data_IF_222002377108
#
_entry.id   IF_222002377108
#
_cell.length_a   1.000
_cell.length_b   1.000
_cell.length_c   1.000
_cell.angle_alpha   90.00
_cell.angle_beta   90.00
_cell.angle_gamma   90.00
#
_symmetry.space_group_name_H-M   'P 1'
#
loop_
_entity.id
_entity.type
_entity.pdbx_description
1 polymer ?
#
# COMPACT_ATOMS: atom_id res chain seq x y z
N UNK A 1 19.49 -1.58 -15.33
CA UNK A 1 18.53 -1.58 -15.86
C UNK A 1 17.09 -1.61 -15.16
N UNK A 2 16.23 -0.81 -15.27
CA UNK A 2 14.89 -0.40 -13.85
C UNK A 2 13.94 -1.42 -14.55
N UNK A 3 13.37 -2.12 -13.94
CA UNK A 3 12.48 -3.15 -13.94
C UNK A 3 10.88 -2.77 -13.64
N UNK A 4 10.46 -3.13 -14.68
CA UNK A 4 8.67 -2.81 -14.79
C UNK A 4 7.57 -3.33 -14.94
N UNK A 5 7.11 -4.26 -14.38
CA UNK A 5 6.21 -5.44 -13.97
C UNK A 5 4.72 -4.57 -15.15
N UNK A 6 4.02 -5.56 -15.82
CA UNK A 6 2.79 -4.76 -16.42
C UNK A 6 1.59 -5.23 -15.76
N UNK A 7 1.69 -6.06 -15.28
CA UNK A 7 0.76 -6.89 -14.15
C UNK A 7 1.30 -6.87 -12.70
N UNK A 8 0.21 -7.29 -11.75
CA UNK A 8 0.10 -7.68 -10.48
C UNK A 8 0.95 -8.70 -10.12
N UNK A 9 1.20 -9.99 -10.58
CA UNK A 9 1.32 -11.23 -10.69
C UNK A 9 2.53 -11.38 -11.18
N UNK A 10 3.34 -10.08 -12.13
CA UNK A 10 4.32 -10.33 -12.94
C UNK A 10 4.44 -10.58 -13.35
N UNK A 11 3.94 -11.66 -14.37
CA UNK A 11 3.50 -12.43 -15.62
C UNK A 11 3.97 -11.73 -16.61
N UNK A 12 3.82 -10.52 -16.69
CA UNK A 12 4.07 -9.84 -18.13
C UNK A 12 5.36 -8.44 -16.96
N UNK A 13 6.20 -8.37 -17.78
CA UNK A 13 7.24 -7.45 -17.38
C UNK A 13 8.23 -6.88 -18.70
N UNK A 14 9.02 -5.37 -18.51
CA UNK A 14 9.45 -4.94 -19.32
C UNK A 14 11.05 -4.37 -18.23
N UNK A 15 12.14 -4.51 -19.02
CA UNK A 15 13.55 -3.99 -18.76
C UNK A 15 13.29 -2.32 -19.72
N UNK A 16 13.75 -1.60 -18.77
CA UNK A 16 14.16 -0.46 -18.85
C UNK A 16 15.73 0.05 -19.36
N UNK A 17 16.22 0.67 -20.43
CA UNK A 17 17.39 0.85 -20.62
C UNK A 17 18.12 0.46 -21.58
N UNK A 18 19.33 0.68 -21.49
CA UNK A 18 19.97 0.87 -22.74
C UNK A 18 20.63 -0.75 -23.07
N UNK A 19 21.12 -1.80 -23.90
CA UNK A 19 21.30 -3.02 -23.87
C UNK A 19 21.10 -4.27 -23.14
N UNK A 20 21.29 -5.73 -23.80
CA UNK A 20 20.69 -7.06 -23.63
C UNK A 20 19.72 -6.59 -21.97
N UNK A 21 18.51 -7.26 -22.02
CA UNK A 21 17.53 -7.45 -20.61
C UNK A 21 18.63 -8.43 -19.88
N UNK A 22 19.13 -8.29 -18.55
CA UNK A 22 19.99 -9.13 -17.16
C UNK A 22 18.38 -10.90 -17.83
N UNK A 23 19.41 -11.50 -17.36
CA UNK A 23 18.91 -13.40 -16.98
C UNK A 23 18.57 -13.36 -15.70
N UNK A 24 17.40 -12.71 -14.81
CA UNK A 24 16.91 -12.91 -13.48
C UNK A 24 16.01 -12.94 -14.09
N UNK A 25 15.03 -13.37 -13.07
CA UNK A 25 13.98 -13.97 -12.54
C UNK A 25 13.09 -12.77 -11.76
N UNK A 26 12.35 -12.12 -11.94
CA UNK A 26 11.88 -10.92 -10.81
C UNK A 26 11.02 -11.45 -9.60
N UNK A 27 10.30 -12.40 -9.85
CA UNK A 27 9.43 -12.94 -8.77
C UNK A 27 10.45 -13.54 -7.74
N UNK A 28 11.79 -14.30 -8.49
CA UNK A 28 12.41 -15.00 -7.67
C UNK A 28 13.39 -14.06 -6.87
N UNK A 29 13.91 -13.23 -7.10
CA UNK A 29 14.72 -12.00 -6.90
C UNK A 29 13.75 -11.16 -6.07
N UNK A 30 12.12 -10.83 -5.73
CA UNK A 30 11.91 -10.08 -4.85
C UNK A 30 12.00 -8.64 -5.35
N UNK A 31 11.72 -8.41 -6.85
CA UNK A 31 12.03 -6.80 -7.82
C UNK A 31 10.13 -6.21 -6.99
N UNK A 32 10.76 -4.95 -7.24
CA UNK A 32 9.61 -3.95 -7.19
C UNK A 32 9.54 -3.06 -8.07
N UNK A 33 8.56 -2.37 -8.32
CA UNK A 33 8.47 -1.73 -9.79
C UNK A 33 9.49 -0.43 -9.50
N UNK A 34 10.80 -0.25 -10.76
CA UNK A 34 11.34 0.72 -9.73
C UNK A 34 12.79 0.78 -9.44
N UNK A 35 13.00 -0.94 -9.25
CA UNK A 35 14.13 -1.53 -8.57
C UNK A 35 14.72 -1.34 -9.79
N UNK A 36 16.57 -0.85 -9.63
CA UNK A 36 17.42 -0.64 -10.73
C UNK A 36 18.50 -1.87 -10.49
N UNK A 37 18.40 -2.82 -11.21
CA UNK A 37 19.10 -4.02 -11.37
C UNK A 37 20.68 -4.09 -12.60
N UNK A 38 21.73 -4.17 -11.92
CA UNK A 38 23.07 -4.49 -12.68
C UNK A 38 23.75 -5.40 -11.61
N UNK A 39 24.51 -5.79 -12.88
CA UNK A 39 24.95 -7.45 -12.67
C UNK A 39 24.45 -8.47 -12.10
N UNK A 40 23.22 -8.50 -12.47
CA UNK A 40 22.49 -9.66 -11.80
C UNK A 40 21.62 -9.38 -10.20
N UNK A 41 22.17 -7.97 -9.85
CA UNK A 41 22.01 -7.86 -8.79
C UNK A 41 21.14 -6.75 -8.18
N UNK A 42 20.50 -6.23 -7.37
CA UNK A 42 19.37 -4.83 -7.33
C UNK A 42 20.88 -4.00 -6.86
N UNK A 43 20.65 -2.43 -7.88
CA UNK A 43 21.82 -1.72 -7.93
C UNK A 43 21.53 -0.65 -6.84
N UNK A 44 19.96 -0.25 -7.29
CA UNK A 44 19.03 0.70 -6.60
C UNK A 44 17.90 0.66 -6.41
N UNK A 45 17.53 0.42 -5.08
CA UNK A 45 15.64 -0.05 -4.45
C UNK A 45 14.88 1.16 -5.05
N UNK A 46 13.84 0.89 -5.39
CA UNK A 46 12.41 0.85 -5.57
C UNK A 46 12.06 2.00 -4.28
N UNK A 47 11.44 3.27 -5.15
CA UNK A 47 10.84 4.79 -3.81
C UNK A 47 9.60 4.08 -3.22
N UNK A 48 8.85 2.49 -3.57
CA UNK A 48 7.57 2.18 -3.21
C UNK A 48 8.24 1.00 -2.17
N UNK A 49 9.35 1.08 -1.89
CA UNK A 49 10.17 0.00 -0.56
C UNK A 49 9.69 1.43 1.03
N UNK A 50 9.55 2.44 0.56
CA UNK A 50 10.18 3.70 1.31
C UNK A 50 8.60 4.44 1.30
N UNK A 51 7.72 4.52 0.37
CA UNK A 51 6.36 5.08 -0.20
C UNK A 51 5.33 4.77 0.38
N UNK A 52 4.88 5.42 1.15
CA UNK A 52 3.24 4.70 1.57
C UNK A 52 2.47 4.61 0.56
N UNK A 53 1.83 3.17 0.45
CA UNK A 53 1.25 2.54 -0.91
C UNK A 53 -0.50 2.78 -0.10
N UNK A 54 -1.10 2.99 -1.11
CA UNK A 54 -2.74 3.14 -0.50
C UNK A 54 -3.32 1.76 -1.08
N UNK A 55 -4.38 1.08 -0.74
CA UNK A 55 -4.70 -0.10 -1.13
C UNK A 55 -6.04 -0.83 -0.58
N UNK A 56 -6.74 -1.41 -0.57
CA UNK A 56 -7.75 -2.10 -0.06
C UNK A 56 -7.47 -3.68 0.68
N UNK A 57 -7.59 -3.75 1.88
CA UNK A 57 -7.44 -4.81 2.97
C UNK A 57 -8.71 -5.59 2.67
N UNK A 58 -8.54 -7.13 2.23
CA UNK A 58 -9.22 -7.66 2.06
C UNK A 58 -10.28 -8.81 3.74
N UNK A 59 -10.38 -7.92 4.65
CA UNK A 59 -10.73 -8.51 5.42
C UNK A 59 -11.93 -9.46 5.74
N UNK A 60 -12.61 -8.93 5.13
CA UNK A 60 -13.81 -10.37 4.51
C UNK A 60 -12.96 -11.64 3.71
N UNK A 61 -12.30 -11.48 3.65
CA UNK A 61 -11.16 -12.52 2.97
C UNK A 61 -10.89 -13.93 3.98
N UNK A 62 -9.87 -14.63 2.91
CA UNK A 62 -9.38 -15.47 3.69
C UNK A 62 -7.74 -14.66 4.53
N UNK A 63 -7.91 -15.82 5.98
CA UNK A 63 -6.37 -14.89 6.51
C UNK A 63 -5.31 -15.66 5.91
N UNK A 64 -4.06 -15.17 6.31
CA UNK A 64 -3.07 -15.86 5.93
C UNK A 64 -1.82 -16.00 6.67
N UNK A 65 -2.42 -16.73 8.06
CA UNK A 65 -1.78 -16.68 9.22
C UNK A 65 -1.59 -16.10 10.50
N UNK A 66 -0.78 -15.49 11.05
CA UNK A 66 -0.90 -14.70 12.31
C UNK A 66 0.76 -14.18 12.47
N UNK A 67 0.31 -12.91 12.68
CA UNK A 67 2.05 -12.16 12.97
C UNK A 67 1.75 -10.82 14.38
N UNK A 68 2.72 -11.35 15.29
CA UNK A 68 2.31 -10.65 16.28
C UNK A 68 0.98 -10.79 16.89
N UNK A 69 0.50 -11.43 17.36
CA UNK A 69 -0.94 -11.94 17.67
C UNK A 69 -2.06 -11.16 16.80
N UNK A 70 -1.73 -10.54 15.25
CA UNK A 70 -2.66 -9.80 14.59
C UNK A 70 -2.58 -11.19 13.52
N UNK A 71 -4.12 -11.23 12.84
CA UNK A 71 -4.45 -11.99 11.74
C UNK A 71 -3.88 -11.08 10.07
N UNK A 72 -3.23 -12.37 9.28
CA UNK A 72 -2.93 -11.51 8.31
C UNK A 72 -3.59 -11.56 7.24
N UNK A 73 -3.60 -10.74 6.47
CA UNK A 73 -4.82 -10.29 5.14
C UNK A 73 -4.13 -9.92 3.87
N UNK A 74 -5.10 -10.46 2.79
CA UNK A 74 -4.28 -9.64 1.76
C UNK A 74 -4.62 -8.27 1.58
N UNK A 75 -4.02 -7.21 1.17
CA UNK A 75 -3.81 -6.13 0.85
C UNK A 75 -3.41 -5.64 -0.86
N UNK A 76 -4.56 -5.45 -1.27
CA UNK A 76 -4.33 -5.00 -2.79
C UNK A 76 -4.19 -3.58 -3.17
N UNK A 77 -2.96 -3.21 -3.42
CA UNK A 77 -2.40 -1.87 -3.95
C UNK A 77 -3.33 -0.97 -4.95
N UNK A 78 -3.26 0.45 -4.77
CA UNK A 78 -4.31 0.64 -5.41
C UNK A 78 -3.44 0.58 -7.10
N UNK A 79 -1.84 0.58 -7.40
CA UNK A 79 -1.09 0.72 -7.92
C UNK A 79 -1.01 -0.44 -8.96
N UNK A 80 -1.26 -1.18 -9.41
CA UNK A 80 -1.68 -2.28 -10.38
C UNK A 80 -0.31 -3.00 -10.77
N UNK A 81 1.03 -2.07 -10.87
CA UNK A 81 2.59 -2.65 -11.04
C UNK A 81 2.62 -2.77 -9.77
N UNK A 82 2.25 -2.86 -8.55
CA UNK A 82 2.78 -3.58 -7.33
C UNK A 82 2.04 -4.70 -6.97
N UNK A 83 3.01 -5.56 -6.00
CA UNK A 83 2.47 -7.20 -5.74
C UNK A 83 1.11 -6.92 -5.02
N UNK A 84 0.44 -7.70 -4.62
CA UNK A 84 -0.38 -7.85 -3.66
C UNK A 84 0.35 -8.22 -2.20
N UNK A 85 0.32 -7.46 -1.10
CA UNK A 85 0.84 -7.83 0.04
C UNK A 85 -0.25 -8.51 0.75
N UNK A 86 0.89 -8.96 2.00
CA UNK A 86 0.01 -9.17 3.33
C UNK A 86 0.48 -8.32 4.40
N UNK A 87 -0.66 -8.06 5.31
CA UNK A 87 -0.83 -7.30 5.97
C UNK A 87 -1.68 -7.40 7.17
N UNK A 88 -0.81 -7.40 8.15
CA UNK A 88 -1.38 -7.81 9.67
C UNK A 88 -2.49 -6.73 9.96
N UNK A 89 -3.64 -7.37 10.24
CA UNK A 89 -4.47 -6.19 10.73
C UNK A 89 -5.09 -6.93 12.36
N UNK A 90 -5.75 -5.94 12.89
CA UNK A 90 -6.71 -6.34 13.95
C UNK A 90 -7.65 -5.06 14.49
N UNK A 91 -8.92 -5.29 14.28
CA UNK A 91 -10.09 -4.29 14.37
C UNK A 91 -9.73 -4.11 15.64
N UNK A 92 -9.69 -2.69 16.17
CA UNK A 92 -9.79 -2.19 17.49
C UNK A 92 -10.87 -2.39 18.69
N UNK A 93 -12.05 -2.71 17.00
CA UNK A 93 -13.63 -2.95 17.94
C UNK A 93 -13.46 -4.36 18.64
N UNK A 94 -13.60 -5.06 19.34
CA UNK A 94 -14.36 -5.83 20.04
C UNK A 94 -15.35 -6.52 19.59
N UNK A 95 -16.40 -6.02 19.37
CA UNK A 95 -17.57 -5.46 19.18
C UNK A 95 -17.66 -6.97 17.72
N UNK A 96 -18.32 -8.05 17.73
CA UNK A 96 -18.70 -8.87 17.36
C UNK A 96 -19.87 -9.03 15.84
N UNK A 97 -18.61 -7.45 14.76
CA UNK A 97 -19.47 -7.70 13.76
C UNK A 97 -19.51 -9.13 13.14
N UNK A 98 -20.21 -9.61 12.96
CA UNK A 98 -20.55 -10.61 11.88
C UNK A 98 -20.48 -10.30 10.80
N UNK A 99 -20.18 -9.49 10.05
CA UNK A 99 -20.10 -9.15 9.03
C UNK A 99 -18.77 -8.52 8.73
N UNK A 100 -17.51 -9.24 8.51
CA UNK A 100 -16.39 -8.70 8.14
C UNK A 100 -16.55 -7.80 6.91
N UNK A 101 -15.71 -6.57 6.77
CA UNK A 101 -15.94 -5.52 5.58
C UNK A 101 -14.83 -5.29 5.09
N UNK A 102 -14.48 -4.88 4.05
CA UNK A 102 -13.19 -4.43 3.48
C UNK A 102 -12.95 -3.01 3.76
N UNK A 103 -11.62 -2.74 3.92
CA UNK A 103 -11.34 -1.56 4.60
C UNK A 103 -10.20 -0.54 3.35
N UNK A 104 -10.74 0.43 3.35
CA UNK A 104 -9.08 0.96 2.41
C UNK A 104 -8.42 1.60 3.66
N UNK A 105 -7.05 1.44 3.37
CA UNK A 105 -6.22 1.67 3.80
C UNK A 105 -4.69 2.05 3.57
N UNK A 106 -3.92 2.78 4.07
CA UNK A 106 -2.46 2.89 3.73
C UNK A 106 -1.60 1.47 4.32
N UNK A 107 -0.59 1.68 3.88
CA UNK A 107 0.34 0.66 4.37
C UNK A 107 1.92 1.31 3.83
N UNK A 108 2.94 0.75 4.65
CA UNK A 108 4.39 0.84 3.77
C UNK A 108 4.57 -0.97 3.03
N UNK A 109 5.83 -0.61 2.91
CA UNK A 109 6.24 -2.42 2.56
C UNK A 109 7.46 -2.02 3.90
N UNK A 110 7.21 -3.57 4.31
CA UNK A 110 8.39 -3.95 4.86
C UNK A 110 9.07 -5.19 4.47
N UNK A 111 8.84 -6.17 4.31
CA UNK A 111 9.62 -7.28 3.54
C UNK A 111 9.42 -7.99 2.83
N UNK A 112 10.24 -8.91 1.41
CA UNK A 112 9.38 -9.73 0.50
C UNK A 112 10.73 -11.47 1.14
N UNK A 113 9.97 -11.93 1.43
CA UNK A 113 10.57 -13.14 2.09
C UNK A 113 9.81 -14.48 1.79
N UNK A 114 8.52 -14.09 1.79
CA UNK A 114 7.80 -15.58 0.90
C UNK A 114 7.37 -15.37 -0.17
N UNK A 115 6.16 -15.65 -0.83
CA UNK A 115 5.18 -15.62 -1.91
C UNK A 115 4.85 -14.32 -2.12
N UNK A 116 4.57 -13.37 -0.96
CA UNK A 116 4.36 -12.29 -1.65
C UNK A 116 4.93 -11.29 -0.32
N UNK A 117 5.25 -10.37 -0.86
CA UNK A 117 5.76 -8.78 0.31
C UNK A 117 4.62 -8.66 1.34
N UNK A 118 5.26 -8.30 2.27
CA UNK A 118 4.34 -7.82 3.81
C UNK A 118 4.63 -6.49 3.94
N UNK A 119 3.70 -6.16 4.52
CA UNK A 119 3.30 -4.78 4.46
C UNK A 119 3.20 -4.05 5.99
N UNK A 120 3.59 -2.90 6.27
CA UNK A 120 2.47 -2.19 7.94
C UNK A 120 1.64 -1.22 7.55
N UNK A 121 0.84 -2.06 8.47
CA UNK A 121 -0.43 -0.79 8.17
C UNK A 121 -0.06 0.54 9.20
N UNK A 122 0.30 1.46 7.93
CA UNK A 122 0.30 2.92 8.82
C UNK A 122 -1.09 3.56 9.08
N UNK A 123 -2.38 3.18 8.41
CA UNK A 123 -3.89 4.22 8.39
C UNK A 123 -4.63 3.36 7.98
N UNK A 124 -5.98 3.39 8.44
CA UNK A 124 -7.41 2.07 8.18
C UNK A 124 -7.92 3.76 8.23
N UNK A 125 -8.80 3.97 6.84
CA UNK A 125 -9.38 4.75 6.45
C UNK A 125 -10.57 4.33 6.79
N UNK A 126 -11.21 3.54 6.60
CA UNK A 126 -12.90 3.16 6.50
C UNK A 126 -12.81 1.89 5.99
N UNK A 127 -14.19 1.53 6.13
CA UNK A 127 -15.33 0.40 4.75
C UNK A 127 -15.17 1.09 3.63
N UNK A 128 -15.00 0.09 2.90
CA UNK A 128 -15.42 -0.16 0.82
C UNK A 128 -16.61 0.27 1.31
N UNK A 129 -17.72 0.60 1.53
CA UNK A 129 -19.34 0.72 1.88
C UNK A 129 -19.03 2.29 1.67
N UNK A 130 -18.26 3.15 2.61
CA UNK A 130 -18.34 4.18 2.97
C UNK A 130 -17.98 5.11 1.91
N UNK A 131 -19.20 5.98 1.24
CA UNK A 131 -18.78 6.54 0.06
C UNK A 131 -17.79 8.61 0.58
N UNK A 132 -17.61 8.54 1.54
CA UNK A 132 -16.74 9.82 2.06
C UNK A 132 -15.64 9.03 2.39
N UNK A 133 -15.31 8.18 2.89
CA UNK A 133 -14.03 6.95 2.82
C UNK A 133 -13.49 6.94 1.63
N UNK A 134 -13.73 6.46 0.47
CA UNK A 134 -13.93 6.22 -1.24
C UNK A 134 -13.16 7.49 -1.50
N UNK A 135 -14.38 8.70 -1.39
CA UNK A 135 -13.20 9.69 -1.57
C UNK A 135 -11.89 10.62 -1.33
N UNK A 136 -12.11 10.16 0.20
CA UNK A 136 -11.05 10.43 1.08
C UNK A 136 -9.62 9.51 0.20
N UNK A 137 -10.14 8.09 0.30
CA UNK A 137 -9.15 6.98 -0.36
C UNK A 137 -8.47 7.71 -2.12
N UNK A 138 -9.46 8.10 -2.89
CA UNK A 138 -9.58 8.72 -4.14
C UNK A 138 -8.61 10.17 -3.89
N UNK A 139 -8.26 11.49 -3.30
CA UNK A 139 -7.43 12.18 -2.78
C UNK A 139 -6.05 11.37 -2.78
N UNK A 140 -6.34 10.76 -1.53
CA UNK A 140 -4.81 9.71 -1.52
C UNK A 140 -3.99 9.17 -2.88
N UNK A 141 -4.86 8.02 -3.46
CA UNK A 141 -4.48 7.84 -4.58
C UNK A 141 -3.89 8.47 -5.86
N UNK A 142 -4.46 9.62 -5.45
CA UNK A 142 -3.95 10.91 -6.78
C UNK A 142 -3.07 11.89 -5.99
N UNK A 143 -1.93 11.51 -5.07
CA UNK A 143 -1.19 12.72 -3.92
C UNK A 143 -2.29 13.96 -3.88
N UNK A 144 -3.30 13.87 -3.56
CA UNK A 144 -3.98 14.80 -3.42
C UNK A 144 -4.85 15.47 -2.00
N UNK A 145 -4.55 14.33 -1.52
CA UNK A 145 -4.58 14.66 0.08
C UNK A 145 -3.56 15.48 1.24
N UNK A 146 -4.11 16.40 0.93
CA UNK A 146 -3.89 17.26 2.43
C UNK A 146 -5.11 16.62 3.14
N UNK A 147 -4.68 16.10 4.60
CA UNK A 147 -5.49 15.68 6.11
C UNK A 147 -6.01 16.69 6.00
N UNK A 148 -7.46 16.76 5.57
CA UNK A 148 -8.91 17.16 6.02
C UNK A 148 -8.91 17.80 7.34
N UNK A 149 -8.18 16.84 8.26
CA UNK A 149 -8.19 16.82 9.61
C UNK A 149 -7.51 17.75 10.50
N UNK A 150 -6.08 18.26 9.98
CA UNK A 150 -4.81 19.33 10.01
C UNK A 150 -5.89 20.07 8.72
N UNK A 151 -6.68 20.58 8.00
CA UNK A 151 -6.78 21.35 7.48
C UNK A 151 -8.09 21.78 7.85
N UNK A 152 -9.01 21.24 8.69
CA UNK A 152 -9.56 22.09 9.63
C UNK A 152 -9.47 21.71 10.68
N UNK A 153 -8.31 21.42 11.54
CA UNK A 153 -8.26 22.05 12.65
C UNK A 153 -7.61 23.42 12.40
N UNK A 154 -6.63 23.69 11.76
CA UNK A 154 -6.19 24.60 11.15
C UNK A 154 -6.91 26.00 11.02
N UNK A 155 -8.03 25.90 9.77
CA UNK A 155 -9.45 26.84 9.81
C UNK A 155 -9.87 26.98 11.01
N UNK A 156 -10.03 25.79 11.73
CA UNK A 156 -10.86 26.53 12.95
C UNK A 156 -9.85 27.41 13.80
N UNK A 157 -8.85 26.79 14.36
CA UNK A 157 -7.74 27.82 14.76
C UNK A 157 -7.61 28.96 13.85
N UNK A 158 -7.83 29.52 12.73
CA UNK A 158 -7.93 30.71 12.04
C UNK A 158 -9.20 31.61 12.38
N UNK A 159 -10.28 30.40 12.28
CA UNK A 159 -11.26 31.26 12.49
C UNK A 159 -11.62 32.39 14.15
N UNK A 160 -10.92 31.31 14.80
CA UNK A 160 -11.05 31.46 16.10
C UNK A 160 -10.06 32.95 16.68
N UNK A 161 -8.97 32.77 15.79
CA UNK A 161 -7.97 33.92 16.36
C UNK A 161 -8.91 35.34 15.79
N UNK A 162 -9.58 35.35 14.55
CA UNK A 162 -10.35 36.75 14.06
C UNK A 162 -11.53 36.51 14.50
N UNK A 163 -12.08 35.78 15.21
CA UNK A 163 -13.50 36.19 16.46
C UNK A 163 -13.13 36.95 17.79
N UNK A 164 -11.85 37.10 17.90
CA UNK A 164 -11.33 37.20 19.41
C UNK A 164 -10.71 39.28 18.84
N UNK A 165 -10.67 39.81 18.02
CA UNK A 165 -10.31 40.91 17.65
C UNK A 165 -12.06 41.97 17.73
#
# INVERSE_FOLDING_TARGET
>A
MEFQPLDRYYSNYVWKGDGDPPTIDPVASKLLVGDMVFNNGIALTSEWRNKSVAGILQYSGSTFGRLKDKLVYKCIPNNRSLPTFLVPFAEKSQMLSKNKVDHFVQFKFDKWDGKHPTGILTHTLGSVNDLDVYAEYQLICRNASHPIQKFTRQAFNAVRKIGKE
#
